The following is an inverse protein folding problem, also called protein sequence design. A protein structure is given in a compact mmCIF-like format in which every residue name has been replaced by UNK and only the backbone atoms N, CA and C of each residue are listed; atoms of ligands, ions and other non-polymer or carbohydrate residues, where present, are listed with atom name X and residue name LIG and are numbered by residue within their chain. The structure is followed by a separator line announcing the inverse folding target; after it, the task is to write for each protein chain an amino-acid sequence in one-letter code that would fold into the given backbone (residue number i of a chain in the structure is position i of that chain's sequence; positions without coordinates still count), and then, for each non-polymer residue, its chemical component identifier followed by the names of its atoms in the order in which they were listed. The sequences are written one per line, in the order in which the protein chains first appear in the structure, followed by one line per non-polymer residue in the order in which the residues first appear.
data_IF_188448635849
#
_entry.id   IF_188448635849
#
_cell.length_a   1.000
_cell.length_b   1.000
_cell.length_c   1.000
_cell.angle_alpha   90.00
_cell.angle_beta   90.00
_cell.angle_gamma   90.00
#
_symmetry.space_group_name_H-M   'P 1'
#
loop_
_entity.id
_entity.type
_entity.pdbx_description
1 polymer ?
#
# COMPACT_ATOMS: atom_id res chain seq x y z
N UNK A 1 -18.78 -33.61 -0.65
CA UNK A 1 -17.60 -32.77 -1.43
C UNK A 1 -17.06 -31.88 -0.65
N UNK A 2 -16.04 -31.92 -0.53
CA UNK A 2 -14.73 -31.08 0.53
C UNK A 2 -14.18 -30.02 -0.27
N UNK A 3 -14.30 -28.55 0.16
CA UNK A 3 -14.24 -27.27 -0.49
C UNK A 3 -12.82 -26.94 -0.05
N UNK A 4 -12.02 -26.80 -1.15
CA UNK A 4 -10.67 -26.26 -0.85
C UNK A 4 -10.42 -24.62 -1.01
N UNK A 5 -10.26 -23.73 -0.23
CA UNK A 5 -10.06 -22.32 -0.24
C UNK A 5 -8.39 -22.65 -0.73
N UNK A 6 -8.52 -21.07 -1.99
CA UNK A 6 -7.24 -20.82 -2.80
C UNK A 6 -6.87 -18.99 -2.56
N UNK A 7 -5.73 -19.47 -2.03
CA UNK A 7 -5.66 -17.79 -2.00
C UNK A 7 -4.58 -17.23 -2.43
N UNK A 8 -4.96 -16.16 -2.23
CA UNK A 8 -4.19 -14.89 -3.23
C UNK A 8 -2.59 -14.81 -2.68
N UNK A 9 -1.74 -14.46 -2.73
CA UNK A 9 -0.37 -14.47 -1.21
C UNK A 9 0.46 -13.95 -1.68
N UNK A 10 -0.12 -12.69 -2.33
CA UNK A 10 0.00 -11.22 -2.51
C UNK A 10 0.67 -10.11 -1.37
N UNK A 11 0.53 -10.24 -0.49
CA UNK A 11 0.17 -9.31 0.78
C UNK A 11 1.25 -9.84 1.96
N UNK A 12 1.51 -9.52 2.35
CA UNK A 12 2.76 -9.87 3.75
C UNK A 12 2.81 -9.05 4.57
N UNK A 13 3.27 -8.89 6.29
CA UNK A 13 3.59 -7.92 6.78
C UNK A 13 4.64 -8.52 7.58
N UNK A 14 6.18 -7.71 8.03
CA UNK A 14 6.76 -8.04 8.48
C UNK A 14 7.15 -7.17 9.54
N UNK A 15 7.17 -7.22 10.78
CA UNK A 15 8.07 -5.75 11.45
C UNK A 15 9.51 -5.41 11.62
N UNK A 16 10.33 -6.20 10.35
CA UNK A 16 11.49 -5.68 9.85
C UNK A 16 11.19 -5.19 8.50
N UNK A 17 10.23 -5.21 8.12
CA UNK A 17 9.83 -4.53 7.07
C UNK A 17 8.69 -3.38 6.92
N UNK A 18 9.01 -2.03 6.78
CA UNK A 18 8.36 -0.71 6.64
C UNK A 18 7.73 -0.84 8.12
N UNK A 19 8.06 -1.64 9.30
CA UNK A 19 7.62 -1.21 10.54
C UNK A 19 5.91 -2.29 10.94
N UNK A 20 6.32 -3.25 9.77
CA UNK A 20 5.49 -3.79 9.78
C UNK A 20 3.97 -3.85 9.29
N UNK A 21 4.08 -2.50 8.30
CA UNK A 21 3.01 -2.24 7.44
C UNK A 21 2.85 -3.01 5.91
N UNK A 22 1.70 -3.54 6.00
CA UNK A 22 1.42 -4.68 4.96
C UNK A 22 1.95 -4.37 3.87
N UNK A 23 2.67 -4.93 2.99
CA UNK A 23 3.43 -4.66 1.83
C UNK A 23 3.22 -6.00 0.92
N UNK A 24 3.17 -5.85 -0.48
CA UNK A 24 3.58 -6.60 -1.40
C UNK A 24 4.46 -7.37 -1.56
N UNK A 25 4.49 -8.67 -1.35
CA UNK A 25 5.59 -10.00 -1.03
C UNK A 25 6.63 -9.53 -1.79
N UNK A 26 8.14 -9.39 -1.33
CA UNK A 26 9.34 -9.50 -2.58
C UNK A 26 9.65 -7.91 -2.86
N UNK A 27 8.99 -7.05 -2.06
CA UNK A 27 9.41 -5.35 -3.02
C UNK A 27 9.52 -4.45 -2.10
N UNK A 28 8.86 -5.00 -1.04
CA UNK A 28 9.35 -3.53 0.17
C UNK A 28 7.77 -2.61 -0.18
N UNK A 29 6.97 -2.26 -1.04
CA UNK A 29 6.47 -1.79 -1.62
C UNK A 29 5.39 -1.84 -0.08
N UNK A 30 4.36 -1.19 0.51
CA UNK A 30 3.27 -0.83 1.17
C UNK A 30 2.16 -1.09 0.07
N UNK A 31 1.11 -1.72 0.92
CA UNK A 31 -0.21 -1.51 -0.05
C UNK A 31 -0.78 0.16 -0.14
N UNK A 32 -0.59 0.56 1.19
CA UNK A 32 -0.83 2.15 0.97
C UNK A 32 -0.41 3.07 -0.05
N UNK A 33 0.96 2.59 -0.36
CA UNK A 33 1.84 3.50 -1.29
C UNK A 33 1.21 3.23 -2.72
N UNK A 34 0.80 1.90 -2.90
CA UNK A 34 0.58 1.11 -4.44
C UNK A 34 -0.74 1.61 -4.69
N UNK A 35 -1.80 1.44 -3.67
CA UNK A 35 -2.99 2.14 -3.99
C UNK A 35 -3.38 3.80 -3.72
N UNK A 36 -2.34 4.49 -3.47
CA UNK A 36 -2.87 5.74 -3.44
C UNK A 36 -3.01 6.28 -4.84
N UNK A 37 -2.00 6.08 -5.42
CA UNK A 37 -2.29 6.93 -6.72
C UNK A 37 -3.61 6.57 -7.43
N UNK A 38 -3.96 5.64 -7.48
CA UNK A 38 -5.66 5.43 -8.04
C UNK A 38 -6.70 6.34 -7.51
N UNK A 39 -6.77 6.90 -5.69
CA UNK A 39 -7.45 7.62 -4.54
C UNK A 39 -6.92 8.76 -5.03
N UNK A 40 -5.77 8.71 -5.21
CA UNK A 40 -5.17 10.76 -5.10
C UNK A 40 -4.84 11.31 -6.50
N UNK A 41 -4.60 10.49 -7.61
CA UNK A 41 -4.34 11.38 -9.03
C UNK A 41 -5.47 10.40 -9.84
N UNK A 42 -6.23 9.48 -9.41
CA UNK A 42 -6.70 8.85 -10.55
C UNK A 42 -6.24 7.62 -11.44
N UNK A 43 -5.50 7.30 -11.38
CA UNK A 43 -4.38 6.29 -11.74
C UNK A 43 -5.44 5.28 -12.25
N UNK A 44 -5.46 4.41 -13.18
CA UNK A 44 -5.90 2.88 -13.00
C UNK A 44 -5.06 2.08 -12.72
N UNK A 45 -5.16 0.78 -12.55
CA UNK A 45 -4.42 -0.45 -12.40
C UNK A 45 -3.36 -0.85 -12.79
N UNK A 46 -3.51 -0.16 -14.49
CA UNK A 46 -2.63 -0.23 -15.24
C UNK A 46 -1.25 0.18 -15.30
N UNK A 47 -1.55 1.60 -15.23
CA UNK A 47 -0.76 2.84 -14.63
C UNK A 47 -0.03 2.49 -13.72
N UNK A 48 -0.67 2.18 -12.79
CA UNK A 48 -0.06 1.86 -11.52
C UNK A 48 1.15 0.87 -11.44
N UNK A 49 0.23 -0.52 -12.14
CA UNK A 49 1.47 -1.59 -12.65
C UNK A 49 2.87 -0.98 -13.25
N UNK A 50 2.29 -0.11 -14.18
CA UNK A 50 3.57 -0.16 -14.74
C UNK A 50 4.43 1.34 -13.99
N UNK A 51 3.87 1.94 -13.73
CA UNK A 51 5.04 3.13 -12.26
C UNK A 51 5.80 2.43 -11.53
N UNK A 52 5.43 1.38 -10.96
CA UNK A 52 5.85 0.66 -9.69
C UNK A 52 6.54 -0.84 -10.63
N UNK A 53 6.45 -1.02 -11.63
CA UNK A 53 7.14 -2.15 -12.58
C UNK A 53 7.07 -3.12 -11.65
N UNK A 54 5.30 -3.26 -11.46
CA UNK A 54 4.85 -5.00 -10.81
C UNK A 54 3.92 -5.44 -11.67
N UNK A 55 3.66 -6.39 -11.34
CA UNK A 55 2.59 -7.37 -11.95
C UNK A 55 1.23 -6.51 -11.62
N UNK A 56 -0.12 -7.05 -12.76
CA UNK A 56 -1.36 -6.19 -12.27
C UNK A 56 -1.94 -6.98 -11.48
N UNK A 57 -1.95 -8.20 -11.03
CA UNK A 57 -2.19 -9.13 -10.16
C UNK A 57 -1.44 -8.65 -8.90
N UNK A 58 -0.74 -7.80 -8.91
CA UNK A 58 -0.35 -7.47 -8.02
C UNK A 58 -0.95 -6.02 -7.24
N UNK A 59 -1.24 -5.29 -8.56
CA UNK A 59 -2.24 -4.30 -8.02
C UNK A 59 -3.55 -4.33 -7.72
N UNK A 60 -4.17 -5.28 -8.24
CA UNK A 60 -5.30 -5.75 -7.78
C UNK A 60 -6.10 -6.34 -6.37
N UNK A 61 -4.33 -7.05 -6.43
CA UNK A 61 -4.30 -7.75 -4.94
C UNK A 61 -4.57 -6.48 -3.85
N UNK A 62 -3.38 -5.92 -4.16
CA UNK A 62 -3.45 -4.35 -3.33
C UNK A 62 -5.18 -4.13 -2.96
N UNK A 63 -5.44 -3.38 -4.38
CA UNK A 63 -6.67 -3.16 -3.98
C UNK A 63 -7.56 -3.67 -3.38
N UNK A 64 -8.20 -5.27 -3.64
CA UNK A 64 -8.60 -5.84 -2.84
C UNK A 64 -8.38 -5.87 -1.25
N UNK A 65 -7.12 -5.91 -0.38
CA UNK A 65 -6.66 -5.57 0.81
C UNK A 65 -6.94 -4.42 0.96
N UNK A 66 -7.22 -3.08 0.30
CA UNK A 66 -7.59 -2.03 0.98
C UNK A 66 -8.92 -2.31 1.27
N UNK A 67 -9.62 -2.37 0.15
CA UNK A 67 -11.05 -2.84 0.56
C UNK A 67 -11.94 -3.40 1.55
N UNK A 68 -10.82 -4.52 1.87
CA UNK A 68 -10.59 -5.00 3.32
C UNK A 68 -10.01 -4.83 4.94
N UNK A 69 -9.84 -3.60 4.32
CA UNK A 69 -8.83 -3.43 5.60
C UNK A 69 -8.41 -1.53 5.32
N UNK A 70 -9.36 -0.85 4.73
CA UNK A 70 -9.53 0.18 4.63
C UNK A 70 -8.85 1.29 5.97
N UNK A 71 -9.20 0.64 6.83
CA UNK A 71 -9.04 1.71 7.94
C UNK A 71 -7.18 1.52 8.45
N UNK A 72 -6.75 0.39 8.29
CA UNK A 72 -5.60 0.21 8.31
C UNK A 72 -4.81 1.01 7.43
N UNK A 73 -5.03 1.01 5.92
CA UNK A 73 -4.47 1.79 5.12
C UNK A 73 -4.43 3.14 5.05
N UNK A 74 -5.69 3.62 5.64
CA UNK A 74 -6.03 5.32 5.98
C UNK A 74 -5.22 5.62 7.16
N UNK A 75 -4.68 4.62 7.81
CA UNK A 75 -4.17 5.44 9.12
C UNK A 75 -2.84 5.26 8.90
N UNK A 76 -2.11 4.20 7.67
CA UNK A 76 -0.24 4.73 7.56
C UNK A 76 -0.64 5.93 6.35
N UNK A 77 -1.65 6.04 5.80
CA UNK A 77 -1.92 7.41 5.20
C UNK A 77 -1.45 8.94 5.81
N UNK A 78 -2.52 8.73 7.21
CA UNK A 78 -2.51 9.82 8.07
C UNK A 78 -0.94 10.02 8.69
N UNK A 79 -0.60 9.33 9.01
CA UNK A 79 0.93 8.55 9.30
C UNK A 79 1.73 9.65 8.17
N UNK A 80 1.93 9.51 7.13
CA UNK A 80 2.61 9.86 6.06
C UNK A 80 2.39 11.39 6.10
N UNK A 81 1.29 11.61 6.32
CA UNK A 81 0.76 13.30 5.98
C UNK A 81 0.90 14.11 7.31
N UNK A 82 1.43 12.88 8.35
CA UNK A 82 1.72 13.82 9.73
C UNK A 82 3.19 14.11 9.71
N UNK A 83 3.90 12.96 9.35
CA UNK A 83 4.96 13.09 9.05
C UNK A 83 5.79 14.09 8.12
N UNK A 84 5.18 14.65 7.14
CA UNK A 84 5.54 15.70 6.12
C UNK A 84 5.13 16.65 6.70
N UNK A 85 4.07 17.09 7.28
CA UNK A 85 3.78 18.55 8.04
C UNK A 85 4.95 18.90 8.83
N UNK A 86 5.46 17.83 9.90
CA UNK A 86 6.24 17.79 11.20
C UNK A 86 7.65 18.35 10.23
N UNK A 87 8.09 17.92 8.91
CA UNK A 87 8.95 17.92 8.58
C UNK A 87 9.18 19.36 7.90
N UNK A 88 8.02 19.90 7.24
CA UNK A 88 7.90 21.12 6.52
C UNK A 88 7.92 22.32 7.84
N UNK A 89 7.44 22.48 8.74
CA UNK A 89 7.66 22.46 10.36
C UNK A 89 8.74 23.07 10.61
N UNK A 90 9.69 22.06 10.76
CA UNK A 90 10.94 21.87 11.37
C UNK A 90 11.90 22.34 10.04
N UNK A 91 11.96 22.26 8.92
CA UNK A 91 12.37 23.21 7.47
C UNK A 91 12.28 24.69 7.41
N UNK A 92 10.83 25.41 8.39
CA UNK A 92 10.54 26.87 8.15
C UNK A 92 11.28 27.21 9.78
N UNK A 93 11.35 26.15 10.64
CA UNK A 93 11.96 26.99 11.89
C UNK A 93 13.75 26.74 11.76
N UNK A 94 14.04 25.75 11.62
CA UNK A 94 15.73 25.78 11.36
C UNK A 94 16.30 27.12 10.47
#
# INVERSE_FOLDING_TARGET
MTTTVRTIDYIVSDPAIRSGSPCLRGTGLRVSDVVAPAFFHGQSPDEIALGFEISLAAVYAALSYFYDHQEEIRTDWERDSSRIEEAKRKAQNG
#
